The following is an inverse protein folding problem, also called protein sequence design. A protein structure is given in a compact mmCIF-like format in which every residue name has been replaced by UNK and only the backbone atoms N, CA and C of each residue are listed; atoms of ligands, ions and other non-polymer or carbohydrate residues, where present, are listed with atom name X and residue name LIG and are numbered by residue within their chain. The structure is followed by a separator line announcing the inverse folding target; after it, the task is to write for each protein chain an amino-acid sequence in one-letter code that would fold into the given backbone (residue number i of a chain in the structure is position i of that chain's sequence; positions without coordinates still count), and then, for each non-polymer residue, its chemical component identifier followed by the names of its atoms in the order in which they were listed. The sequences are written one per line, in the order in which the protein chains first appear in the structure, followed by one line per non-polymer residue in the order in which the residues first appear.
data_IF_790639040652
#
_entry.id   IF_790639040652
#
_cell.length_a   1.000
_cell.length_b   1.000
_cell.length_c   1.000
_cell.angle_alpha   90.00
_cell.angle_beta   90.00
_cell.angle_gamma   90.00
#
_symmetry.space_group_name_H-M   'P 1'
#
loop_
_entity.id
_entity.type
_entity.pdbx_description
1 polymer ?
#
# COMPACT_ATOMS: atom_id res chain seq x y z
N UNK A 1 14.06 -17.24 8.88
CA UNK A 1 13.01 -17.91 9.39
C UNK A 1 11.66 -17.61 8.59
N UNK A 2 11.22 -16.84 8.69
CA UNK A 2 10.10 -16.51 7.82
C UNK A 2 9.74 -16.91 6.46
N UNK A 3 10.93 -16.54 5.94
CA UNK A 3 10.63 -16.58 4.23
C UNK A 3 10.56 -17.91 4.46
N UNK A 4 11.65 -19.38 4.52
CA UNK A 4 11.30 -20.60 4.98
C UNK A 4 10.16 -21.24 4.96
N UNK A 5 9.48 -20.49 6.30
CA UNK A 5 7.94 -20.79 6.86
C UNK A 5 7.11 -20.88 5.34
N UNK A 6 7.16 -19.39 4.39
CA UNK A 6 6.22 -19.34 3.76
C UNK A 6 6.64 -20.48 2.11
N UNK A 7 7.62 -20.59 2.09
CA UNK A 7 7.76 -21.19 0.74
C UNK A 7 7.54 -22.69 1.17
N UNK A 8 7.81 -23.21 2.42
CA UNK A 8 7.51 -24.82 2.59
C UNK A 8 5.95 -24.61 3.00
N UNK A 9 5.54 -23.91 2.80
CA UNK A 9 3.53 -24.74 2.89
C UNK A 9 3.34 -24.35 1.66
N UNK A 10 3.93 -24.41 0.14
CA UNK A 10 3.40 -24.50 -0.76
C UNK A 10 4.05 -25.18 -1.61
N UNK A 11 3.25 -26.09 -2.82
CA UNK A 11 4.04 -26.70 -3.76
C UNK A 11 4.71 -25.82 -4.75
N UNK A 12 5.79 -26.08 -5.76
CA UNK A 12 6.09 -25.32 -6.43
C UNK A 12 5.54 -24.90 -7.59
N UNK A 13 4.12 -25.62 -7.85
CA UNK A 13 3.23 -24.95 -8.64
C UNK A 13 2.17 -24.22 -7.69
N UNK A 14 1.84 -23.90 -6.90
CA UNK A 14 1.25 -23.04 -5.79
C UNK A 14 2.24 -21.42 -5.62
N UNK A 15 3.51 -22.07 -5.56
CA UNK A 15 4.38 -21.11 -5.42
C UNK A 15 4.30 -19.88 -7.32
N UNK A 16 4.47 -20.63 -8.53
CA UNK A 16 4.06 -19.97 -9.84
C UNK A 16 2.88 -19.54 -10.14
N UNK A 17 1.94 -20.10 -9.44
CA UNK A 17 0.44 -19.48 -9.85
C UNK A 17 0.49 -18.57 -8.58
N UNK A 18 0.90 -17.82 -7.33
CA UNK A 18 1.30 -16.72 -6.75
C UNK A 18 1.81 -15.83 -6.86
N UNK A 19 3.06 -16.05 -7.87
CA UNK A 19 3.74 -15.25 -8.88
C UNK A 19 2.89 -14.85 -10.19
N UNK A 20 2.07 -15.75 -10.55
CA UNK A 20 1.77 -14.95 -11.94
C UNK A 20 0.45 -14.27 -11.65
N UNK A 21 -0.21 -14.07 -10.09
CA UNK A 21 -1.10 -13.34 -9.92
C UNK A 21 -0.58 -11.81 -10.07
N UNK A 22 0.73 -11.41 -9.30
CA UNK A 22 1.88 -10.26 -9.70
C UNK A 22 2.10 -9.95 -11.00
N UNK A 23 2.39 -11.30 -11.83
CA UNK A 23 2.34 -10.48 -13.54
C UNK A 23 1.54 -10.11 -13.79
N UNK A 24 0.09 -10.43 -13.24
CA UNK A 24 -1.29 -10.14 -14.25
C UNK A 24 -1.63 -8.53 -13.99
N UNK A 25 -0.52 -8.36 -12.65
CA UNK A 25 -0.85 -7.21 -11.64
C UNK A 25 -0.27 -5.81 -12.39
N UNK A 26 1.16 -6.52 -12.95
CA UNK A 26 2.15 -5.58 -14.03
C UNK A 26 3.60 -5.71 -13.35
N UNK A 27 3.79 -6.23 -11.81
CA UNK A 27 5.05 -6.79 -11.39
C UNK A 27 6.20 -7.54 -12.41
N UNK A 28 6.86 -7.52 -12.26
CA UNK A 28 8.58 -8.77 -12.88
C UNK A 28 8.52 -9.43 -12.02
N UNK A 29 8.83 -10.35 -12.43
CA UNK A 29 8.96 -11.45 -11.60
C UNK A 29 10.42 -10.93 -10.64
N UNK A 30 11.41 -10.08 -10.87
CA UNK A 30 12.33 -9.64 -10.15
C UNK A 30 12.03 -8.68 -9.09
N UNK A 31 10.45 -8.05 -9.12
CA UNK A 31 9.79 -7.26 -8.29
C UNK A 31 9.06 -8.18 -7.19
N UNK A 32 8.67 -9.23 -7.41
CA UNK A 32 7.82 -10.02 -6.78
C UNK A 32 9.20 -10.34 -5.83
N UNK A 33 10.44 -11.48 -6.53
CA UNK A 33 11.13 -11.59 -5.73
C UNK A 33 11.84 -10.49 -4.76
N UNK A 34 12.02 -9.41 -5.19
CA UNK A 34 12.21 -7.81 -4.25
C UNK A 34 11.32 -7.70 -2.97
N UNK A 35 10.06 -7.56 -3.67
CA UNK A 35 8.72 -7.85 -2.32
C UNK A 35 8.84 -9.29 -1.66
N UNK A 36 9.70 -10.19 -2.03
CA UNK A 36 9.27 -11.28 -1.06
C UNK A 36 10.40 -11.42 -0.17
N UNK A 37 11.55 -10.78 -1.05
CA UNK A 37 12.66 -10.53 0.24
C UNK A 37 12.56 -9.49 1.49
N UNK A 38 11.79 -8.66 1.24
CA UNK A 38 11.17 -7.57 2.26
C UNK A 38 10.51 -8.14 3.28
N UNK A 39 9.53 -8.73 2.59
CA UNK A 39 8.44 -9.18 3.40
C UNK A 39 7.51 -10.49 2.84
N UNK A 40 8.05 -12.04 3.46
CA UNK A 40 7.97 -12.87 2.55
C UNK A 40 6.28 -13.76 2.72
N UNK A 41 6.05 -13.06 3.81
CA UNK A 41 4.04 -13.12 3.74
C UNK A 41 3.78 -12.56 2.22
N UNK A 42 3.76 -11.68 1.87
CA UNK A 42 3.43 -11.36 0.86
C UNK A 42 2.93 -11.97 -0.77
N UNK A 43 3.81 -13.38 -0.70
CA UNK A 43 3.30 -14.46 -1.10
C UNK A 43 2.42 -15.08 -0.35
N UNK A 44 2.17 -15.39 0.59
CA UNK A 44 0.98 -16.26 1.63
C UNK A 44 -0.41 -15.18 1.26
N UNK A 45 -0.50 -14.40 0.84
CA UNK A 45 -1.99 -13.56 0.47
C UNK A 45 -2.43 -14.18 -0.32
N UNK A 46 -4.13 -14.24 -0.34
CA UNK A 46 -4.55 -14.37 -1.28
C UNK A 46 -5.14 -13.62 -3.01
N UNK A 47 -4.89 -14.51 -4.03
CA UNK A 47 -5.36 -13.44 -5.34
C UNK A 47 -6.36 -12.32 -4.99
N UNK A 48 -7.36 -12.75 -4.42
CA UNK A 48 -8.37 -11.90 -4.23
C UNK A 48 -7.58 -10.95 -3.09
N UNK A 49 -7.04 -10.81 -1.86
CA UNK A 49 -6.61 -10.19 -1.25
C UNK A 49 -5.84 -8.82 -2.01
N UNK A 50 -4.86 -9.18 -2.77
CA UNK A 50 -3.91 -8.62 -3.57
C UNK A 50 -4.72 -8.27 -4.62
N UNK A 51 -5.80 -8.76 -5.42
CA UNK A 51 -6.37 -7.65 -6.24
C UNK A 51 -7.23 -6.68 -6.03
N UNK A 52 -8.13 -7.15 -4.65
CA UNK A 52 -8.73 -5.65 -3.96
C UNK A 52 -8.04 -4.64 -3.12
N UNK A 53 -7.03 -4.88 -2.65
CA UNK A 53 -6.27 -3.90 -2.09
C UNK A 53 -5.61 -2.57 -3.36
N UNK A 54 -5.40 -3.44 -4.53
CA UNK A 54 -4.83 -2.65 -5.96
C UNK A 54 -5.37 -1.86 -6.33
N UNK A 55 -6.63 -2.39 -6.51
CA UNK A 55 -8.45 -1.44 -7.20
C UNK A 55 -8.93 -1.11 -6.32
N UNK A 56 -8.64 -1.23 -4.89
CA UNK A 56 -9.02 -0.59 -4.39
C UNK A 56 -7.99 1.20 -4.12
N UNK A 57 -6.80 0.99 -4.01
CA UNK A 57 -6.11 2.31 -4.50
C UNK A 57 -6.01 2.72 -6.10
N UNK A 58 -6.86 2.18 -6.68
CA UNK A 58 -7.07 3.02 -7.92
C UNK A 58 -8.52 3.44 -7.93
N UNK A 59 -9.79 3.13 -7.29
CA UNK A 59 -10.91 3.82 -6.94
C UNK A 59 -10.42 4.95 -5.68
N UNK A 60 -9.37 5.20 -5.16
CA UNK A 60 -9.00 6.36 -4.44
C UNK A 60 -7.94 7.36 -5.31
N UNK A 61 -8.07 7.20 -6.23
CA UNK A 61 -7.21 7.97 -7.35
C UNK A 61 -5.81 7.81 -7.75
N UNK A 62 -5.01 6.68 -7.63
CA UNK A 62 -4.03 6.23 -7.23
C UNK A 62 -3.56 5.84 -8.64
N UNK A 63 -2.64 5.77 -9.62
CA UNK A 63 -2.37 5.34 -10.89
C UNK A 63 -1.51 4.21 -10.36
N UNK A 64 -1.57 3.30 -11.63
CA UNK A 64 -1.02 1.78 -11.63
C UNK A 64 0.72 1.90 -11.15
N UNK A 65 0.78 2.63 -12.02
CA UNK A 65 2.67 2.76 -11.93
C UNK A 65 2.76 3.38 -10.32
N UNK A 66 1.95 4.19 -9.75
CA UNK A 66 2.37 4.80 -8.07
C UNK A 66 2.18 3.56 -7.35
N UNK A 67 1.17 2.97 -7.89
CA UNK A 67 1.14 1.84 -6.73
C UNK A 67 1.62 0.69 -6.98
N UNK A 68 1.82 0.54 -7.89
CA UNK A 68 3.41 -0.68 -8.61
C UNK A 68 4.55 -0.19 -7.89
N UNK A 69 5.23 0.83 -7.93
CA UNK A 69 6.69 1.94 -7.58
C UNK A 69 6.30 1.49 -5.84
N UNK A 70 5.06 1.71 -5.29
CA UNK A 70 4.88 1.44 -3.29
C UNK A 70 5.15 0.12 -3.15
N UNK A 71 4.17 -0.36 -4.03
CA UNK A 71 4.16 -1.67 -3.18
C UNK A 71 5.83 -2.66 -3.17
N UNK A 72 6.59 -2.35 -4.47
CA UNK A 72 8.22 -2.66 -4.87
C UNK A 72 8.73 -2.20 -3.47
N UNK A 73 8.21 -1.42 -2.72
CA UNK A 73 8.93 -0.59 -1.75
C UNK A 73 8.42 -0.69 -0.38
N UNK A 74 7.16 -1.28 -0.20
CA UNK A 74 6.54 -1.13 1.04
C UNK A 74 5.22 -2.50 0.73
N UNK A 75 5.30 -3.73 0.31
CA UNK A 75 4.62 -5.02 0.23
C UNK A 75 3.13 -5.29 1.00
N UNK A 76 3.68 -4.42 2.34
CA UNK A 76 2.62 -4.38 3.33
C UNK A 76 1.50 -3.68 3.24
N UNK A 77 1.31 -2.90 2.33
CA UNK A 77 0.05 -2.31 1.95
C UNK A 77 -0.82 -3.74 1.55
N UNK A 78 -0.90 -4.60 1.09
CA UNK A 78 -1.77 -5.84 1.58
C UNK A 78 -2.45 -6.01 2.07
N UNK A 79 -1.38 -5.74 3.34
CA UNK A 79 -2.37 -6.34 4.77
C UNK A 79 -3.42 -5.64 5.22
N UNK A 80 -3.46 -4.24 4.39
CA UNK A 80 -4.69 -2.80 5.21
C UNK A 80 -6.05 -3.50 4.55
N UNK A 81 -6.78 -3.12 5.31
CA UNK A 81 -8.04 -3.66 4.86
C UNK A 81 -8.70 -2.36 3.64
N UNK A 82 -9.53 -2.36 2.90
CA UNK A 82 -10.40 -1.98 2.09
C UNK A 82 -10.88 -0.46 2.85
N UNK A 83 -11.48 -0.46 4.15
CA UNK A 83 -12.04 0.50 4.86
C UNK A 83 -11.15 0.98 5.29
N UNK A 84 -9.87 0.48 5.61
CA UNK A 84 -8.59 1.25 6.28
C UNK A 84 -8.25 2.54 5.31
N UNK A 85 -8.29 1.90 4.24
CA UNK A 85 -7.26 2.34 2.46
C UNK A 85 -8.19 3.93 2.62
N UNK A 86 -9.32 3.55 2.50
CA UNK A 86 -10.43 4.38 2.12
C UNK A 86 -10.85 5.08 2.77
N UNK A 87 -10.53 4.72 4.31
CA UNK A 87 -10.31 6.17 5.79
C UNK A 87 -9.38 7.23 5.71
N UNK A 88 -7.99 6.37 5.39
CA UNK A 88 -6.88 7.01 4.99
C UNK A 88 -7.10 8.29 4.32
N UNK A 89 -6.89 7.30 3.09
CA UNK A 89 -6.80 8.70 1.53
C UNK A 89 -8.11 9.59 1.81
N UNK A 90 -9.34 9.25 2.27
CA UNK A 90 -10.77 10.35 2.32
C UNK A 90 -10.12 10.97 3.44
N UNK A 91 -9.60 10.63 4.00
CA UNK A 91 -9.27 11.86 5.69
C UNK A 91 -8.20 12.85 4.91
N UNK A 92 -7.06 12.39 4.17
CA UNK A 92 -6.27 13.18 3.37
C UNK A 92 -6.71 14.26 2.77
N UNK A 93 -7.54 13.74 1.85
CA UNK A 93 -8.19 14.44 0.81
C UNK A 93 -9.30 15.58 1.77
N UNK A 94 -9.66 14.91 2.69
CA UNK A 94 -10.78 16.00 3.07
C UNK A 94 -9.92 16.82 4.43
N UNK A 95 -8.63 17.08 4.91
CA UNK A 95 -7.96 17.54 5.06
C UNK A 95 -7.27 18.64 4.41
N UNK A 96 -7.65 18.55 3.34
CA UNK A 96 -7.02 19.72 2.19
C UNK A 96 -6.13 19.15 1.59
N UNK A 97 -5.20 18.01 1.63
CA UNK A 97 -4.50 18.18 0.85
C UNK A 97 -5.07 17.53 -0.77
N UNK A 98 -4.04 17.20 -1.89
CA UNK A 98 -4.22 17.42 -3.46
C UNK A 98 -4.02 16.20 -3.26
N UNK A 99 -4.34 15.63 -4.60
CA UNK A 99 -4.08 14.31 -5.15
C UNK A 99 -2.32 14.21 -5.46
N UNK A 100 -1.89 15.61 -5.53
CA UNK A 100 -0.36 14.92 -6.12
C UNK A 100 0.38 15.28 -4.82
N UNK A 101 -0.03 15.35 -3.75
CA UNK A 101 0.35 15.54 -2.54
C UNK A 101 0.25 14.37 -1.73
N UNK A 102 -0.62 13.63 -1.88
CA UNK A 102 -1.48 12.10 -1.42
C UNK A 102 -0.55 11.33 -2.24
N UNK A 103 -0.33 11.40 -3.67
CA UNK A 103 0.65 11.04 -4.32
C UNK A 103 1.72 10.39 -3.92
N UNK A 104 2.88 11.92 -4.05
CA UNK A 104 3.85 11.94 -3.18
C UNK A 104 3.77 11.62 -1.52
N UNK A 105 3.22 11.57 -0.88
CA UNK A 105 3.09 10.70 0.63
C UNK A 105 3.26 9.32 0.07
N UNK A 106 1.83 8.84 -0.60
CA UNK A 106 2.49 7.12 -0.60
C UNK A 106 3.20 6.75 -1.36
N UNK A 107 4.22 7.40 -2.58
CA UNK A 107 5.03 7.01 -2.95
C UNK A 107 6.28 7.12 -2.07
N UNK A 108 6.50 8.19 -0.93
CA UNK A 108 7.89 8.36 -0.18
C UNK A 108 7.46 7.32 1.04
N UNK A 109 6.59 7.18 1.44
CA UNK A 109 5.81 6.88 2.73
C UNK A 109 4.50 5.95 2.75
N UNK A 110 4.75 4.64 2.29
CA UNK A 110 3.51 3.81 1.99
C UNK A 110 2.51 3.66 2.78
N UNK A 111 3.04 3.75 4.35
CA UNK A 111 2.42 3.19 5.43
C UNK A 111 1.37 4.54 5.77
N UNK A 112 1.20 5.28 5.03
CA UNK A 112 0.46 6.51 5.33
C UNK A 112 -0.95 6.26 4.89
N UNK A 113 -1.36 5.10 3.72
CA UNK A 113 -2.73 4.31 3.87
C UNK A 113 -3.13 2.90 4.71
N UNK A 114 -2.45 2.89 6.24
CA UNK A 114 -2.84 2.07 7.20
C UNK A 114 -2.89 2.95 8.19
N UNK A 115 -2.65 4.88 8.27
CA UNK A 115 -2.73 5.19 9.79
C UNK A 115 -4.29 5.43 9.33
N UNK A 116 -4.35 5.47 11.34
CA UNK A 116 -6.07 5.75 11.63
C UNK A 116 -6.14 7.48 10.99
N UNK A 117 -7.32 7.69 10.70
CA UNK A 117 -8.19 8.76 10.61
C UNK A 117 -8.06 10.05 11.59
N UNK A 118 -8.35 9.38 12.74
CA UNK A 118 -8.17 9.66 14.15
C UNK A 118 -6.74 10.62 14.48
N UNK A 119 -5.81 9.83 14.17
CA UNK A 119 -4.30 10.03 14.43
C UNK A 119 -3.73 11.38 13.41
N UNK A 120 -4.28 10.94 12.60
CA UNK A 120 -3.77 12.09 10.93
C UNK A 120 -4.90 13.84 11.51
N UNK A 121 -5.85 13.09 11.81
CA UNK A 121 -6.82 14.21 12.18
C UNK A 121 -6.03 15.19 13.31
N UNK A 122 -5.47 14.83 14.11
CA UNK A 122 -5.35 15.11 15.19
C UNK A 122 -3.87 16.05 15.24
N UNK A 123 -2.88 14.96 14.24
CA UNK A 123 -1.51 16.04 14.29
C UNK A 123 -1.87 16.78 13.19
N UNK A 124 -2.55 16.72 12.33
CA UNK A 124 -2.69 18.04 11.40
C UNK A 124 -3.67 18.88 11.78
N UNK A 125 -4.33 18.96 12.72
CA UNK A 125 -5.12 19.95 13.36
C UNK A 125 -4.12 21.05 14.30
N UNK A 126 -3.03 20.12 14.93
CA UNK A 126 -2.11 20.62 15.80
C UNK A 126 -1.26 21.57 15.18
N UNK A 127 -0.56 20.83 13.63
CA UNK A 127 0.09 21.22 12.96
C UNK A 127 -0.43 23.05 12.54
N UNK A 128 -1.46 22.68 11.80
CA UNK A 128 -2.97 24.03 11.01
C UNK A 128 -2.57 24.61 11.97
N UNK A 129 -3.30 24.95 13.39
CA UNK A 129 -4.13 25.40 14.10
C UNK A 129 -3.15 25.70 15.69
N UNK A 130 -2.20 25.00 15.93
CA UNK A 130 -1.22 25.36 17.02
C UNK A 130 0.14 26.05 16.65
N UNK A 131 0.57 25.58 15.98
CA UNK A 131 1.50 25.87 14.97
C UNK A 131 1.50 26.86 13.60
N UNK A 132 0.62 27.24 13.47
CA UNK A 132 0.29 27.81 12.15
C UNK A 132 0.48 27.67 10.49
N UNK A 133 0.36 26.43 10.61
CA UNK A 133 1.31 25.79 9.21
C UNK A 133 0.26 25.81 8.26
N UNK A 134 1.03 26.56 7.03
CA UNK A 134 -0.02 26.96 5.59
C UNK A 134 -0.13 25.08 5.62
N UNK A 135 -1.46 24.90 4.93
CA UNK A 135 -2.36 23.48 4.39
C UNK A 135 -1.68 23.48 2.93
N UNK A 136 -1.48 24.85 2.22
CA UNK A 136 -1.29 24.98 0.44
C UNK A 136 -0.09 25.65 0.94
N UNK A 137 1.01 24.96 -0.35
CA UNK A 137 2.40 25.82 -0.49
C UNK A 137 2.06 26.78 -1.15
#
# INVERSE_FOLDING_TARGET
IQALRVVQRFSNKSIEEKVDVYKKLGFSVNDVWGMFKKWPVSLAHSEKKISQTFETLKKCGLHEDEILSAFKKFPQCISYSEQTIENSIGTLLGQGFSRDELTMMFKRYPQCIGLSAESMKKKTEFLVKEMNWPLKA
#
